data_IF_157100786896
#
_entry.id   IF_157100786896
#
_cell.length_a   1.000
_cell.length_b   1.000
_cell.length_c   1.000
_cell.angle_alpha   90.00
_cell.angle_beta   90.00
_cell.angle_gamma   90.00
#
_symmetry.space_group_name_H-M   'P 1'
#
loop_
_entity.id
_entity.type
_entity.pdbx_description
1 polymer ?
#
# COMPACT_ATOMS: atom_id res chain seq x y z
N UNK A 1 -32.02 9.44 29.54
CA UNK A 1 -30.67 9.25 29.40
C UNK A 1 -31.01 7.77 28.07
N UNK A 2 -30.84 7.88 26.92
CA UNK A 2 -31.31 6.58 25.93
C UNK A 2 -30.48 5.72 26.39
N UNK A 3 -30.64 4.49 26.67
CA UNK A 3 -29.68 3.29 26.52
C UNK A 3 -28.94 2.85 25.30
N UNK A 4 -27.92 3.20 25.20
CA UNK A 4 -26.95 3.06 23.98
C UNK A 4 -27.01 1.35 23.85
N UNK A 5 -27.71 1.34 22.73
CA UNK A 5 -28.17 -0.22 22.30
C UNK A 5 -26.67 -0.70 21.63
N UNK A 6 -26.44 -1.72 22.73
CA UNK A 6 -24.85 -2.44 22.11
C UNK A 6 -25.59 -3.36 21.12
N UNK A 7 -25.28 -2.85 19.81
CA UNK A 7 -25.32 -3.53 18.25
C UNK A 7 -24.42 -4.75 18.77
N UNK A 8 -25.48 -6.08 18.81
CA UNK A 8 -25.10 -7.35 19.59
C UNK A 8 -24.69 -7.77 18.23
N UNK A 9 -25.10 -7.89 16.86
CA UNK A 9 -24.99 -8.20 16.01
C UNK A 9 -24.45 -7.53 14.80
N UNK A 10 -23.43 -8.42 13.90
CA UNK A 10 -23.33 -7.58 12.07
C UNK A 10 -24.25 -8.64 11.41
N UNK A 11 -24.90 -7.51 11.13
CA UNK A 11 -25.52 -8.45 9.52
C UNK A 11 -24.99 -9.90 8.69
N UNK A 12 -25.32 -10.81 8.30
CA UNK A 12 -24.94 -12.14 8.08
C UNK A 12 -24.40 -11.26 6.64
N UNK A 13 -23.47 -12.62 5.89
CA UNK A 13 -22.14 -12.12 4.63
C UNK A 13 -23.67 -12.57 3.61
N UNK A 14 -24.16 -13.37 3.68
CA UNK A 14 -25.45 -13.89 2.72
C UNK A 14 -26.48 -13.06 2.65
N UNK A 15 -26.53 -12.07 3.60
CA UNK A 15 -27.69 -11.18 3.50
C UNK A 15 -27.55 -9.63 2.71
N UNK A 16 -25.78 -9.26 3.32
CA UNK A 16 -25.53 -8.17 2.40
C UNK A 16 -23.90 -8.27 3.05
N UNK A 17 -23.36 -8.80 1.62
CA UNK A 17 -21.98 -8.89 2.58
C UNK A 17 -21.10 -7.01 2.27
N UNK A 18 -21.63 -6.45 1.37
CA UNK A 18 -21.01 -5.18 2.02
C UNK A 18 -21.23 -4.33 3.03
N UNK A 19 -22.62 -4.50 3.69
CA UNK A 19 -22.86 -3.44 5.08
C UNK A 19 -22.01 -5.44 6.20
N UNK A 20 -21.93 -5.81 6.04
CA UNK A 20 -21.32 -7.33 6.94
C UNK A 20 -19.74 -6.24 6.92
N UNK A 21 -18.93 -6.69 6.18
CA UNK A 21 -17.87 -5.60 5.48
C UNK A 21 -17.24 -4.44 6.82
N UNK A 22 -18.20 -3.61 6.76
CA UNK A 22 -18.15 -2.64 7.44
C UNK A 22 -18.62 -2.66 8.75
N UNK A 23 -19.33 -3.64 9.22
CA UNK A 23 -19.54 -3.97 10.40
C UNK A 23 -19.12 -4.37 11.34
N UNK A 24 -17.90 -5.53 10.32
CA UNK A 24 -16.84 -6.02 10.92
C UNK A 24 -15.68 -5.17 11.47
N UNK A 25 -15.77 -4.21 10.80
CA UNK A 25 -14.00 -3.51 10.63
C UNK A 25 -14.80 -2.71 11.59
N UNK A 26 -15.89 -2.01 12.16
CA UNK A 26 -16.41 -0.95 12.72
C UNK A 26 -16.59 -1.59 14.77
N UNK A 27 -17.13 -2.90 14.63
CA UNK A 27 -17.22 -3.56 16.00
C UNK A 27 -15.72 -4.01 16.22
N UNK A 28 -14.77 -4.58 15.18
CA UNK A 28 -13.39 -4.84 15.74
C UNK A 28 -12.75 -3.68 16.23
N UNK A 29 -13.08 -2.21 16.33
CA UNK A 29 -12.54 -1.31 16.37
C UNK A 29 -11.29 -1.07 15.72
N UNK A 30 -11.23 -1.36 14.41
CA UNK A 30 -10.49 -1.19 13.60
C UNK A 30 -9.80 -0.07 13.12
N UNK A 31 -10.69 0.53 12.80
CA UNK A 31 -10.86 2.39 11.90
C UNK A 31 -12.16 3.10 12.33
N UNK A 32 -11.89 4.60 12.53
CA UNK A 32 -13.45 5.02 12.46
C UNK A 32 -13.45 6.20 11.13
N UNK A 33 -13.83 6.92 10.92
CA UNK A 33 -14.74 8.46 10.14
C UNK A 33 -13.95 9.80 10.46
N UNK A 34 -13.22 10.07 9.48
CA UNK A 34 -12.98 11.31 10.02
C UNK A 34 -13.56 12.40 9.41
N UNK A 35 -13.80 13.58 9.88
CA UNK A 35 -14.04 14.80 9.41
C UNK A 35 -13.96 14.69 8.13
N UNK A 36 -12.36 14.66 7.18
CA UNK A 36 -12.41 14.62 5.54
C UNK A 36 -13.10 13.50 5.16
N UNK A 37 -13.74 13.41 4.13
CA UNK A 37 -14.44 12.34 3.49
C UNK A 37 -13.23 11.36 2.65
N UNK A 38 -13.14 10.11 3.50
CA UNK A 38 -12.49 9.05 2.84
C UNK A 38 -11.30 9.16 3.28
N UNK A 39 -10.81 9.96 4.13
CA UNK A 39 -9.61 9.83 5.27
C UNK A 39 -10.09 9.34 6.86
N UNK A 40 -9.45 8.12 6.58
CA UNK A 40 -9.81 7.13 8.07
C UNK A 40 -8.76 7.40 8.90
N UNK A 41 -8.97 7.33 9.91
CA UNK A 41 -8.84 6.65 11.22
C UNK A 41 -8.88 5.63 11.16
N UNK A 42 -7.20 4.96 11.31
CA UNK A 42 -6.81 3.58 11.53
C UNK A 42 -6.69 3.60 13.27
N UNK A 43 -7.38 2.77 13.79
CA UNK A 43 -7.20 2.71 15.27
C UNK A 43 -6.23 1.84 15.70
N UNK A 44 -6.00 1.79 16.71
CA UNK A 44 -4.60 0.60 17.07
C UNK A 44 -4.53 -0.85 16.61
N UNK A 45 -6.03 -0.97 16.92
CA UNK A 45 -5.79 -2.67 16.38
C UNK A 45 -5.58 -2.79 14.75
N UNK A 46 -6.23 -1.98 14.19
CA UNK A 46 -6.45 -1.80 12.90
C UNK A 46 -4.67 -1.68 12.58
N UNK A 47 -4.19 -0.72 12.72
CA UNK A 47 -2.34 -0.19 12.99
C UNK A 47 -2.04 -0.90 13.39
N UNK A 48 -2.08 -1.93 14.00
CA UNK A 48 -1.46 -3.01 14.79
C UNK A 48 -1.23 -4.25 13.80
N UNK A 49 -1.71 -4.70 12.83
CA UNK A 49 -2.32 -5.23 11.76
C UNK A 49 -1.28 -5.03 10.66
N UNK A 50 -1.59 -3.80 10.46
CA UNK A 50 -0.17 -2.86 9.41
C UNK A 50 1.03 -3.18 9.77
N UNK A 51 1.41 -2.46 11.18
CA UNK A 51 2.26 -2.81 11.63
C UNK A 51 3.34 -4.12 11.41
N UNK A 52 2.54 -4.99 11.39
CA UNK A 52 2.86 -6.66 11.68
C UNK A 52 2.96 -7.08 10.09
N UNK A 53 2.26 -6.62 9.04
CA UNK A 53 2.31 -6.80 7.87
C UNK A 53 3.48 -5.73 7.28
N UNK A 54 3.53 -4.67 7.58
CA UNK A 54 4.88 -3.95 7.49
C UNK A 54 6.14 -4.18 7.69
N UNK A 55 5.82 -5.21 8.77
CA UNK A 55 7.25 -5.93 9.27
C UNK A 55 8.00 -7.42 8.51
N UNK A 56 6.79 -8.36 8.27
CA UNK A 56 6.68 -9.06 7.30
C UNK A 56 7.06 -9.02 6.07
N UNK A 57 6.63 -7.96 5.31
CA UNK A 57 6.75 -7.93 4.06
C UNK A 57 8.34 -6.81 3.81
N UNK A 58 9.18 -5.92 4.80
CA UNK A 58 9.72 -5.12 4.82
C UNK A 58 11.25 -6.12 5.32
N UNK A 59 10.90 -7.06 5.65
CA UNK A 59 11.92 -8.01 5.83
C UNK A 59 12.04 -9.10 4.89
N UNK A 60 11.24 -9.39 3.73
CA UNK A 60 11.09 -9.92 2.62
C UNK A 60 11.94 -9.18 1.71
N UNK A 61 11.63 -7.49 1.70
CA UNK A 61 12.36 -6.72 1.13
C UNK A 61 14.06 -6.48 1.54
N UNK A 62 14.16 -6.20 2.11
CA UNK A 62 15.64 -6.00 2.74
C UNK A 62 16.31 -7.91 2.70
N UNK A 63 15.40 -8.68 2.84
CA UNK A 63 16.35 -10.08 2.03
C UNK A 63 16.88 -9.93 0.18
N UNK A 64 16.21 -9.09 -0.35
CA UNK A 64 16.21 -8.98 -1.49
C UNK A 64 17.33 -8.04 -1.89
N UNK A 65 18.20 -7.39 -1.06
CA UNK A 65 18.84 -6.48 -1.45
C UNK A 65 18.15 -5.01 -1.40
N UNK A 66 16.47 -4.70 -1.29
CA UNK A 66 16.28 -2.96 -0.53
C UNK A 66 16.56 -2.33 0.28
N UNK A 67 16.64 -1.69 -0.20
CA UNK A 67 16.66 -0.12 1.13
C UNK A 67 15.54 0.36 0.99
N UNK A 68 15.19 1.06 2.55
CA UNK A 68 14.05 2.13 2.89
C UNK A 68 14.74 2.94 2.33
N UNK A 69 13.73 4.27 1.75
CA UNK A 69 14.28 5.59 1.75
C UNK A 69 12.73 6.55 2.09
N UNK A 70 13.22 7.85 1.87
CA UNK A 70 12.12 8.50 2.25
C UNK A 70 11.97 9.82 1.25
N UNK A 71 10.96 10.28 0.21
CA UNK A 71 11.06 11.09 -0.44
C UNK A 71 9.70 12.23 0.05
N UNK A 72 9.95 13.54 -0.21
CA UNK A 72 8.75 13.96 0.18
C UNK A 72 6.90 14.43 0.04
N UNK A 73 6.67 14.48 0.30
CA UNK A 73 4.95 14.50 0.61
C UNK A 73 4.21 15.41 -0.83
N UNK A 74 5.44 16.28 -0.56
CA UNK A 74 4.58 17.68 -1.68
C UNK A 74 5.26 17.54 -3.27
N UNK A 75 4.57 17.71 -4.11
CA UNK A 75 5.73 17.37 -5.94
C UNK A 75 4.76 18.93 -6.42
N UNK A 76 6.01 19.68 -6.65
CA UNK A 76 5.96 20.73 -7.74
C UNK A 76 4.67 20.25 -8.91
N UNK A 77 4.09 21.47 -9.37
CA UNK A 77 2.87 21.38 -10.64
C UNK A 77 3.75 20.78 -11.93
N UNK A 78 4.82 21.61 -12.11
CA UNK A 78 5.96 21.73 -12.88
C UNK A 78 6.38 20.22 -13.46
N UNK A 79 6.77 19.71 -12.55
CA UNK A 79 6.98 18.22 -12.02
C UNK A 79 6.31 17.26 -12.89
N UNK A 80 4.83 17.47 -12.54
CA UNK A 80 3.80 16.74 -12.78
C UNK A 80 3.39 16.91 -14.49
N UNK A 81 3.14 18.13 -14.70
CA UNK A 81 3.25 18.68 -16.19
C UNK A 81 4.28 17.76 -17.06
N UNK A 82 5.71 17.91 -16.79
CA UNK A 82 6.85 17.10 -17.22
C UNK A 82 6.43 15.46 -17.62
N UNK A 83 5.61 14.84 -16.49
CA UNK A 83 5.38 13.59 -16.44
C UNK A 83 4.28 13.44 -18.07
N UNK A 84 3.17 14.73 -17.71
CA UNK A 84 1.74 14.14 -18.98
C UNK A 84 2.63 14.42 -19.84
N UNK A 85 2.95 15.54 -20.39
CA UNK A 85 3.87 15.39 -21.71
C UNK A 85 4.60 13.91 -22.32
N UNK A 86 5.13 12.64 -21.11
CA UNK A 86 5.84 11.70 -21.77
C UNK A 86 5.52 10.49 -21.05
N UNK A 87 3.98 10.94 -20.78
CA UNK A 87 3.37 9.76 -20.10
C UNK A 87 2.04 9.61 -20.42
N UNK A 88 1.61 9.18 -21.71
CA UNK A 88 0.45 9.31 -21.85
C UNK A 88 -1.07 8.63 -20.99
N UNK A 89 -1.65 9.26 -20.32
CA UNK A 89 -3.15 8.94 -19.82
C UNK A 89 -2.73 9.24 -18.12
N UNK A 90 -1.71 9.62 -17.28
CA UNK A 90 -1.61 9.60 -16.07
C UNK A 90 -1.99 11.29 -15.63
N UNK A 91 -3.58 11.45 -15.47
CA UNK A 91 -3.72 13.13 -14.87
C UNK A 91 -4.59 12.16 -13.45
N UNK A 92 -3.90 11.71 -12.64
CA UNK A 92 -4.71 11.36 -10.94
C UNK A 92 -5.69 12.88 -11.04
N UNK A 93 -6.50 12.71 -10.08
CA UNK A 93 -7.58 13.59 -9.01
C UNK A 93 -6.17 13.82 -8.26
N UNK A 94 -5.51 15.08 -7.98
CA UNK A 94 -4.95 15.47 -7.06
C UNK A 94 -5.31 16.50 -5.85
N UNK A 95 -5.25 16.63 -4.91
CA UNK A 95 -5.46 17.75 -4.00
C UNK A 95 -4.33 18.39 -3.93
N UNK A 96 -4.89 19.68 -3.87
CA UNK A 96 -3.65 21.00 -3.99
C UNK A 96 -3.30 21.76 -3.07
N UNK A 97 -2.00 21.93 -2.85
CA UNK A 97 -1.58 23.50 -1.76
C UNK A 97 -1.34 24.57 -2.44
N UNK A 98 -1.87 25.22 -1.84
CA UNK A 98 -1.58 27.12 -2.82
C UNK A 98 -1.39 27.57 -1.91
N UNK A 99 -1.35 27.63 -0.23
CA UNK A 99 -0.88 28.19 0.52
C UNK A 99 0.59 27.65 1.28
N UNK A 100 1.37 28.53 1.86
CA UNK A 100 2.26 28.26 2.91
C UNK A 100 2.43 29.51 3.81
N UNK A 101 1.30 28.92 5.14
CA UNK A 101 0.87 29.76 6.12
C UNK A 101 -0.08 30.70 5.35
N UNK A 102 -0.18 31.85 5.29
CA UNK A 102 -1.26 32.73 4.79
C UNK A 102 -0.76 33.20 3.54
N UNK A 103 0.01 33.17 2.58
CA UNK A 103 0.93 33.50 1.66
C UNK A 103 0.80 32.31 0.25
N UNK A 104 0.14 33.00 -0.43
CA UNK A 104 -0.03 32.36 -1.87
C UNK A 104 1.27 31.87 -2.39
N UNK A 105 1.61 30.20 -2.19
CA UNK A 105 2.71 30.09 -3.44
C UNK A 105 2.76 30.31 -4.67
N UNK A 106 3.92 30.57 -4.93
CA UNK A 106 4.00 30.91 -6.80
C UNK A 106 4.33 29.76 -7.93
N UNK A 107 3.51 28.76 -7.14
CA UNK A 107 3.89 27.68 -7.79
C UNK A 107 3.19 26.61 -7.09
N UNK A 108 2.11 25.77 -7.12
CA UNK A 108 0.90 25.16 -6.54
C UNK A 108 1.94 23.76 -6.51
N UNK A 109 1.54 22.97 -4.88
CA UNK A 109 1.98 21.69 -5.19
C UNK A 109 0.62 20.68 -5.10
N UNK A 110 1.49 19.81 -4.91
CA UNK A 110 0.11 18.50 -5.55
C UNK A 110 0.78 17.12 -3.93
N UNK A 111 -0.13 17.31 -3.39
CA UNK A 111 -0.07 15.80 -2.25
C UNK A 111 0.13 15.00 -3.12
N UNK A 112 1.57 14.29 -2.99
CA UNK A 112 1.41 12.90 -3.78
C UNK A 112 0.29 11.83 -3.87
N UNK A 113 -0.02 11.11 -4.99
CA UNK A 113 -1.18 10.21 -5.47
C UNK A 113 -0.45 9.02 -5.89
N UNK A 114 0.91 8.95 -6.26
CA UNK A 114 2.05 8.06 -6.09
C UNK A 114 3.74 9.08 -6.35
N UNK A 115 4.47 8.48 -6.28
CA UNK A 115 6.22 9.23 -6.28
C UNK A 115 7.03 8.66 -7.35
N UNK A 116 6.36 8.29 -8.41
CA UNK A 116 7.78 8.24 -9.73
C UNK A 116 7.91 9.37 -10.17
N UNK A 117 7.29 10.97 -10.10
CA UNK A 117 7.62 11.84 -10.53
C UNK A 117 8.87 12.44 -9.79
N UNK A 118 8.82 12.46 -8.19
CA UNK A 118 9.65 12.92 -7.24
C UNK A 118 11.20 12.51 -7.21
N UNK A 119 10.75 10.99 -7.40
CA UNK A 119 11.57 9.70 -7.76
C UNK A 119 12.38 9.82 -8.67
N UNK A 120 12.09 9.88 -9.86
CA UNK A 120 12.61 10.40 -11.25
C UNK A 120 13.30 11.23 -11.17
N UNK A 121 12.98 12.45 -10.36
CA UNK A 121 13.36 13.70 -10.69
C UNK A 121 14.61 13.58 -9.76
N UNK A 122 14.53 12.71 -8.87
CA UNK A 122 15.95 12.56 -7.68
C UNK A 122 17.25 11.47 -8.52
N UNK A 123 16.45 10.70 -9.42
CA UNK A 123 17.17 9.57 -10.01
C UNK A 123 18.11 10.05 -11.39
N UNK A 124 17.05 11.19 -11.84
CA UNK A 124 18.21 12.04 -12.77
C UNK A 124 19.44 13.02 -12.21
N UNK A 125 19.76 13.16 -10.87
CA UNK A 125 20.38 13.08 -10.32
C UNK A 125 21.59 12.27 -9.74
N UNK A 126 21.06 11.43 -9.54
CA UNK A 126 22.23 10.50 -8.79
C UNK A 126 22.27 9.38 -9.63
N UNK A 127 21.66 8.98 -10.73
CA UNK A 127 22.54 7.67 -11.81
C UNK A 127 22.83 8.87 -12.80
N UNK A 128 24.93 7.95 -12.43
CA UNK A 128 25.87 8.72 -13.17
C UNK A 128 26.34 7.79 -14.47
N UNK A 129 26.38 7.15 -13.78
CA UNK A 129 27.23 6.00 -14.11
C UNK A 129 26.61 4.36 -13.86
N UNK A 130 26.99 3.44 -14.93
CA UNK A 130 26.69 2.04 -14.64
C UNK A 130 27.07 1.51 -13.24
N UNK A 131 27.98 2.52 -12.11
CA UNK A 131 28.37 1.84 -10.98
C UNK A 131 27.05 2.49 -9.87
N UNK A 132 26.59 3.08 -10.29
CA UNK A 132 24.86 3.75 -9.36
C UNK A 132 24.19 2.48 -9.40
N UNK A 133 24.29 1.57 -10.16
CA UNK A 133 23.14 0.82 -10.93
C UNK A 133 23.76 -0.68 -9.66
N UNK A 134 22.04 -1.87 -9.51
CA UNK A 134 21.36 -1.29 -9.58
C UNK A 134 20.79 -0.23 -8.40
N UNK A 135 19.50 0.30 -8.70
CA UNK A 135 18.92 1.14 -7.41
C UNK A 135 17.60 0.38 -6.97
N UNK A 136 17.81 0.23 -5.56
CA UNK A 136 16.73 -1.29 -5.27
C UNK A 136 16.46 -0.23 -3.61
N UNK A 137 15.11 0.54 -4.41
CA UNK A 137 14.34 1.56 -2.63
C UNK A 137 13.31 1.57 -3.03
N UNK A 138 12.91 1.12 -1.80
CA UNK A 138 11.35 1.32 -1.18
C UNK A 138 10.89 2.04 -0.27
N UNK A 139 9.80 2.67 -0.54
CA UNK A 139 9.27 4.02 0.78
C UNK A 139 8.10 2.90 1.12
N UNK A 140 7.94 3.51 2.63
CA UNK A 140 7.06 3.20 3.60
C UNK A 140 6.13 4.83 3.87
N UNK A 141 4.63 4.93 3.21
CA UNK A 141 4.21 6.33 2.94
C UNK A 141 3.12 6.79 2.88
N UNK A 142 2.15 7.55 2.81
CA UNK A 142 0.52 7.60 2.78
C UNK A 142 0.56 8.60 1.45
N UNK A 143 -0.45 8.26 0.79
CA UNK A 143 -0.28 8.86 -0.56
C UNK A 143 -1.89 9.75 -0.44
N UNK A 144 -2.22 10.11 -1.42
CA UNK A 144 -3.69 10.96 -1.39
C UNK A 144 -4.04 11.15 -2.89
N UNK A 145 -5.24 9.91 -2.57
CA UNK A 145 -6.15 10.18 -4.57
C UNK A 145 -7.53 10.46 -4.15
N UNK A 146 -7.51 11.90 -4.58
CA UNK A 146 -9.09 12.03 -4.49
C UNK A 146 -10.20 11.71 -5.03
N UNK A 147 -10.90 10.08 -3.97
CA UNK A 147 -11.99 9.14 -4.45
C UNK A 147 -13.07 9.77 -3.96
N UNK A 148 -14.19 9.63 -5.21
CA UNK A 148 -15.38 10.02 -5.51
C UNK A 148 -16.54 9.25 -4.08
N UNK A 149 -15.92 7.79 -4.15
CA UNK A 149 -16.72 6.71 -3.78
C UNK A 149 -15.51 6.00 -2.66
N UNK A 150 -15.88 5.45 -1.40
CA UNK A 150 -14.46 5.55 -0.40
C UNK A 150 -15.44 4.32 0.02
N UNK A 151 -14.31 3.50 0.70
CA UNK A 151 -15.04 2.09 1.26
C UNK A 151 -13.58 1.68 2.34
N UNK A 152 -13.61 1.58 3.93
CA UNK A 152 -12.61 1.72 4.37
C UNK A 152 -11.70 -0.22 4.40
N UNK A 153 -10.50 0.79 4.38
CA UNK A 153 -9.28 -0.14 3.73
C UNK A 153 -9.09 -1.06 2.10
N UNK A 154 -10.51 -0.57 1.57
CA UNK A 154 -10.32 -0.92 0.18
C UNK A 154 -10.18 0.00 -0.49
N UNK A 155 -10.56 1.31 -0.82
CA UNK A 155 -10.76 2.34 -1.51
C UNK A 155 -10.77 3.57 -0.30
N UNK A 156 -10.20 4.66 0.03
CA UNK A 156 -10.24 5.75 0.61
C UNK A 156 -9.25 6.70 -0.04
N UNK A 157 -9.42 8.22 0.34
CA UNK A 157 -9.20 9.04 -0.20
C UNK A 157 -7.21 8.98 -0.09
N UNK A 158 -7.39 8.91 1.33
CA UNK A 158 -5.77 8.80 1.99
C UNK A 158 -5.64 7.22 2.24
N UNK A 159 -4.35 6.69 2.07
CA UNK A 159 -4.23 5.63 2.56
C UNK A 159 -2.64 4.81 2.48
N UNK A 160 -2.19 4.23 3.49
CA UNK A 160 -0.95 3.63 3.44
C UNK A 160 -0.41 2.90 2.83
N UNK A 161 0.18 2.72 2.41
CA UNK A 161 1.16 1.71 1.47
C UNK A 161 3.23 1.47 1.56
N UNK A 162 3.44 0.95 0.82
CA UNK A 162 4.34 1.17 0.34
C UNK A 162 4.95 0.65 -1.23
N UNK A 163 5.69 1.65 -1.98
CA UNK A 163 6.25 1.59 -3.53
C UNK A 163 7.62 1.21 -3.67
N UNK A 164 8.21 0.72 -4.34
CA UNK A 164 9.38 0.30 -4.50
C UNK A 164 9.52 0.88 -5.71
N UNK A 165 10.98 1.43 -5.78
CA UNK A 165 11.27 2.15 -7.07
C UNK A 165 12.82 1.58 -7.60
N UNK A 166 13.15 0.93 -8.77
CA UNK A 166 14.23 0.05 -8.99
C UNK A 166 14.68 0.75 -10.33
N UNK A 167 15.92 1.10 -10.50
CA UNK A 167 16.70 1.31 -11.36
C UNK A 167 18.21 0.32 -12.00
N UNK A 168 17.64 -0.15 -13.11
CA UNK A 168 18.94 -1.31 -13.99
C UNK A 168 19.37 -1.02 -15.43
N UNK A 169 20.65 -1.33 -15.12
CA UNK A 169 21.22 -1.39 -16.93
C UNK A 169 20.99 -1.67 -17.54
N UNK A 170 19.82 -3.11 -17.58
CA UNK A 170 19.61 -4.05 -18.85
C UNK A 170 18.42 -4.16 -18.49
N UNK A 171 17.41 -4.78 -19.56
CA UNK A 171 15.95 -4.96 -19.49
C UNK A 171 15.29 -6.20 -18.87
N UNK A 172 16.21 -7.14 -18.51
CA UNK A 172 16.56 -8.37 -18.73
C UNK A 172 16.47 -8.21 -16.71
N UNK A 173 17.19 -7.51 -16.67
CA UNK A 173 17.62 -7.10 -15.11
C UNK A 173 16.08 -6.55 -14.28
N UNK A 174 15.56 -5.42 -15.17
CA UNK A 174 14.32 -4.82 -14.60
C UNK A 174 13.07 -6.01 -14.50
N UNK A 175 13.11 -6.80 -15.84
CA UNK A 175 11.96 -7.85 -16.05
C UNK A 175 12.50 -8.89 -14.61
N UNK A 176 13.37 -9.25 -14.40
CA UNK A 176 13.93 -10.21 -12.95
C UNK A 176 13.03 -9.47 -11.73
N UNK A 177 13.58 -8.27 -11.44
CA UNK A 177 13.32 -7.78 -10.06
C UNK A 177 11.33 -7.10 -10.69
N UNK A 178 10.77 -7.10 -11.25
CA UNK A 178 9.21 -7.20 -11.49
C UNK A 178 8.59 -8.29 -11.42
N UNK A 179 9.22 -9.57 -11.94
CA UNK A 179 8.94 -11.01 -11.35
C UNK A 179 8.97 -11.70 -9.80
N UNK A 180 10.25 -11.00 -9.56
CA UNK A 180 11.08 -11.10 -8.36
C UNK A 180 9.81 -10.47 -7.27
N UNK A 181 9.44 -9.25 -7.17
CA UNK A 181 8.46 -8.33 -6.23
C UNK A 181 7.26 -9.33 -6.56
N UNK A 182 6.72 -9.57 -7.26
CA UNK A 182 5.54 -9.99 -7.40
C UNK A 182 5.77 -11.70 -6.52
N UNK A 183 6.78 -12.15 -6.93
CA UNK A 183 6.93 -13.49 -5.97
C UNK A 183 7.07 -13.48 -4.49
N UNK A 184 7.07 -12.22 -4.45
CA UNK A 184 7.31 -11.97 -2.91
C UNK A 184 6.21 -11.27 -2.04
N UNK A 185 5.24 -10.64 -3.27
CA UNK A 185 3.94 -10.50 -2.55
C UNK A 185 3.08 -11.49 -2.65
N UNK A 186 3.37 -12.70 -3.62
CA UNK A 186 2.45 -13.90 -3.70
C UNK A 186 3.11 -14.62 -2.11
N UNK A 187 4.02 -15.00 -2.09
CA UNK A 187 4.96 -15.58 -0.89
C UNK A 187 3.82 -14.82 0.58
N UNK A 188 4.35 -13.30 0.67
CA UNK A 188 3.60 -12.46 2.00
C UNK A 188 2.27 -13.10 2.29
N UNK A 189 0.76 -13.12 1.24
CA UNK A 189 -0.10 -13.41 1.08
C UNK A 189 -0.39 -14.92 1.03
N UNK A 190 0.20 -15.22 0.68
CA UNK A 190 -0.17 -16.61 0.81
C UNK A 190 0.92 -17.84 2.30
N UNK A 191 1.53 -17.13 2.71
CA UNK A 191 2.33 -17.66 3.46
C UNK A 191 2.38 -17.16 4.96
N UNK A 192 1.73 -15.79 4.92
CA UNK A 192 1.90 -15.04 5.96
C UNK A 192 0.20 -14.50 6.44
N UNK A 193 -0.81 -14.23 5.06
CA UNK A 193 -2.20 -13.54 5.00
C UNK A 193 -2.68 -15.29 5.00
N UNK A 194 -2.08 -16.20 4.54
CA UNK A 194 -2.95 -17.55 4.51
C UNK A 194 -4.19 -17.41 2.95
N UNK A 195 -3.53 -16.60 2.72
CA UNK A 195 -4.43 -16.44 1.11
C UNK A 195 -3.93 -16.52 -0.52
N UNK A 196 -4.84 -17.41 -0.90
CA UNK A 196 -4.58 -17.55 -2.01
C UNK A 196 -4.87 -16.67 -2.78
N UNK A 197 -3.71 -16.45 -3.90
CA UNK A 197 -3.54 -15.49 -5.08
C UNK A 197 -3.21 -16.00 -6.26
N UNK A 198 -4.05 -15.66 -6.99
CA UNK A 198 -3.61 -15.82 -8.51
C UNK A 198 -2.54 -14.63 -9.02
N UNK A 199 -1.75 -14.44 -9.50
CA UNK A 199 -0.45 -13.63 -10.38
C UNK A 199 -0.96 -14.15 -12.07
N UNK A 200 -0.93 -12.57 -12.82
CA UNK A 200 -0.65 -12.52 -14.15
C UNK A 200 -0.14 -11.39 -14.55
N UNK A 201 -0.10 -11.04 -15.90
CA UNK A 201 -0.17 -10.34 -16.32
C UNK A 201 -1.00 -9.28 -16.72
N UNK A 202 -1.37 -7.98 -16.63
CA UNK A 202 -2.52 -7.33 -16.95
C UNK A 202 -2.78 -7.01 -18.65
N UNK A 203 -3.86 -7.39 -18.90
CA UNK A 203 -4.37 -6.31 -20.47
C UNK A 203 -3.76 -4.81 -20.58
N UNK A 204 -3.47 -4.64 -22.13
CA UNK A 204 -3.01 -3.31 -22.07
C UNK A 204 -3.94 -2.18 -21.95
N UNK A 205 -5.64 -2.68 -21.46
CA UNK A 205 -5.85 -1.47 -20.86
C UNK A 205 -5.85 -1.27 -19.68
N UNK A 206 -5.68 -2.23 -19.31
CA UNK A 206 -5.65 -2.18 -17.28
C UNK A 206 -3.92 -2.13 -16.38
N UNK A 207 -3.05 -2.18 -17.53
CA UNK A 207 -1.83 -2.03 -17.02
C UNK A 207 -1.76 -0.76 -16.69
N UNK A 208 -0.31 -0.10 -16.23
CA UNK A 208 -0.56 1.06 -15.12
C UNK A 208 0.37 2.10 -16.55
N UNK A 209 -0.49 3.10 -16.43
CA UNK A 209 -0.04 4.18 -17.73
C UNK A 209 1.63 4.32 -17.31
N UNK A 210 2.26 4.28 -18.53
CA UNK A 210 4.08 4.67 -18.82
C UNK A 210 4.30 3.18 -18.36
N UNK A 211 3.74 2.37 -18.04
CA UNK A 211 4.68 1.22 -18.10
C UNK A 211 4.47 0.02 -19.40
N UNK A 212 5.64 -0.32 -19.39
CA UNK A 212 5.73 -1.34 -21.07
C UNK A 212 4.30 -2.83 -20.75
N UNK A 213 4.55 -3.34 -19.24
CA UNK A 213 3.54 -4.35 -18.96
C UNK A 213 3.42 -4.30 -17.70
N UNK A 214 2.11 -4.24 -16.68
CA UNK A 214 2.23 -4.78 -15.47
C UNK A 214 1.90 -6.39 -15.04
N UNK A 215 2.18 -6.20 -13.87
CA UNK A 215 1.95 -7.80 -13.27
C UNK A 215 0.84 -7.33 -11.98
N UNK A 216 0.26 -8.51 -11.96
CA UNK A 216 -1.06 -8.05 -10.68
C UNK A 216 -0.83 -9.51 -10.18
N UNK A 217 -1.25 -9.31 -8.67
CA UNK A 217 -1.73 -10.32 -7.78
C UNK A 217 -3.06 -10.05 -7.17
N UNK A 218 -3.75 -11.02 -7.64
CA UNK A 218 -5.34 -10.72 -7.00
C UNK A 218 -5.67 -12.11 -6.18
N UNK A 219 -6.80 -11.87 -5.44
CA UNK A 219 -7.62 -12.81 -4.67
C UNK A 219 -8.85 -13.09 -4.94
N UNK A 220 -9.57 -14.10 -5.17
CA UNK A 220 -11.08 -14.52 -4.80
C UNK A 220 -11.48 -13.96 -3.73
N UNK A 221 -12.73 -13.01 -3.63
CA UNK A 221 -13.50 -12.52 -2.21
C UNK A 221 -14.74 -13.66 -2.20
N UNK A 222 -15.23 -13.67 -1.04
CA UNK A 222 -16.13 -14.76 -0.38
C UNK A 222 -17.24 -14.36 -1.76
N UNK A 223 -17.63 -13.14 -2.26
CA UNK A 223 -18.68 -13.01 -2.64
C UNK A 223 -18.53 -13.11 -4.62
N UNK A 224 -17.56 -13.64 -4.37
CA UNK A 224 -17.04 -14.52 -6.30
C UNK A 224 -16.06 -12.96 -6.88
N UNK A 225 -16.01 -11.77 -5.92
CA UNK A 225 -15.58 -10.83 -7.06
C UNK A 225 -13.61 -11.03 -6.36
N UNK A 226 -12.87 -11.00 -7.76
CA UNK A 226 -11.59 -10.50 -7.45
C UNK A 226 -10.84 -9.46 -7.19
N UNK A 227 -9.88 -9.18 -6.03
CA UNK A 227 -10.03 -8.29 -5.47
C UNK A 227 -7.91 -8.05 -5.80
N UNK A 228 -7.69 -6.61 -6.60
CA UNK A 228 -5.91 -6.98 -6.84
C UNK A 228 -5.76 -6.46 -5.38
N UNK A 229 -4.61 -7.35 -4.97
CA UNK A 229 -3.76 -7.17 -3.76
C UNK A 229 -2.61 -6.36 -3.54
N UNK A 230 -1.77 -6.68 -4.71
CA UNK A 230 -0.54 -5.52 -5.35
C UNK A 230 -0.34 -6.19 -6.74
N UNK A 231 0.18 -5.16 -7.03
CA UNK A 231 1.10 -5.16 -8.58
C UNK A 231 2.71 -4.04 -8.37
N UNK A 232 3.05 -5.25 -9.58
CA UNK A 232 4.79 -5.25 -10.17
C UNK A 232 4.11 -4.47 -11.60
N UNK A 233 5.16 -3.70 -11.48
CA UNK A 233 5.46 -3.10 -13.16
C UNK A 233 7.04 -3.02 -13.91
N UNK A 234 6.88 -3.18 -15.15
CA UNK A 234 7.63 -3.08 -15.97
C UNK A 234 7.67 -1.44 -16.59
N UNK A 235 8.29 -0.50 -16.31
CA UNK A 235 8.19 0.44 -16.80
C UNK A 235 8.85 1.21 -17.73
N UNK A 236 9.56 -0.37 -18.32
CA UNK A 236 10.64 -0.17 -19.10
C UNK A 236 11.72 1.41 -19.16
N UNK A 237 11.85 2.27 -20.23
CA UNK A 237 12.68 3.05 -20.05
C UNK A 237 11.44 4.72 -20.29
N UNK A 238 10.15 4.90 -19.97
CA UNK A 238 9.43 5.49 -20.53
C UNK A 238 9.81 6.72 -19.42
N UNK A 239 9.90 6.44 -18.24
CA UNK A 239 10.07 7.66 -17.17
C UNK A 239 11.55 8.00 -17.47
N UNK A 240 12.59 7.07 -17.50
CA UNK A 240 14.04 7.22 -17.54
C UNK A 240 14.49 8.36 -18.62
N UNK A 241 13.44 8.09 -20.25
CA UNK A 241 13.15 9.09 -21.72
C UNK A 241 12.98 10.74 -20.77
N UNK A 242 11.31 10.29 -20.07
CA UNK A 242 10.73 11.52 -19.82
C UNK A 242 11.31 11.95 -18.81
N UNK A 243 12.38 12.23 -17.77
CA UNK A 243 13.49 13.12 -16.69
C UNK A 243 15.04 13.35 -17.26
N UNK A 244 15.14 12.18 -18.61
CA UNK A 244 16.53 12.34 -18.46
C UNK A 244 17.62 11.58 -17.51
N UNK A 245 16.96 10.39 -17.34
CA UNK A 245 17.74 9.70 -16.65
C UNK A 245 18.62 8.68 -17.28
N UNK A 246 20.18 9.37 -17.57
CA UNK A 246 21.07 8.40 -18.39
C UNK A 246 21.95 8.14 -17.36
N UNK A 247 22.98 6.97 -17.86
CA UNK A 247 24.21 6.77 -17.21
C UNK A 247 25.47 6.79 -18.12
N UNK A 248 26.97 6.85 -17.51
CA UNK A 248 27.78 6.34 -18.52
C UNK A 248 27.86 4.53 -18.33
N UNK A 249 27.88 4.27 -19.45
CA UNK A 249 28.01 3.02 -19.39
C UNK A 249 29.41 2.21 -19.64
N UNK A 250 29.43 0.94 -19.05
CA UNK A 250 31.14 0.51 -19.59
C UNK A 250 31.79 0.53 -20.92
N UNK A 251 31.16 1.18 -22.12
CA UNK A 251 31.48 1.06 -23.07
C UNK A 251 31.36 2.68 -23.86
N UNK A 252 31.34 3.47 -22.41
CA UNK A 252 31.71 4.72 -22.60
C UNK A 252 30.48 5.50 -23.33
N UNK A 253 29.40 5.11 -23.51
CA UNK A 253 27.84 5.67 -24.41
C UNK A 253 27.23 6.01 -23.14
N UNK A 254 26.26 7.09 -23.48
CA UNK A 254 25.54 7.41 -22.53
C UNK A 254 24.40 6.34 -23.18
N UNK A 255 23.37 5.69 -21.52
CA UNK A 255 22.35 4.85 -22.05
C UNK A 255 21.07 5.04 -21.24
N UNK A 256 19.71 5.09 -21.69
CA UNK A 256 18.95 5.43 -20.48
C UNK A 256 18.57 4.02 -19.92
N UNK A 257 18.25 4.16 -18.93
CA UNK A 257 18.18 2.68 -17.88
C UNK A 257 16.97 2.25 -17.88
N UNK A 258 16.66 0.73 -17.40
CA UNK A 258 15.56 0.11 -17.09
C UNK A 258 15.14 0.50 -16.05
N UNK A 259 13.88 0.56 -15.46
CA UNK A 259 12.85 0.60 -14.02
C UNK A 259 11.66 0.23 -13.66
N UNK A 260 11.79 -0.29 -12.77
CA UNK A 260 10.64 -0.72 -11.90
C UNK A 260 9.68 0.09 -10.80
N UNK A 261 8.22 -0.76 -10.70
CA UNK A 261 7.90 0.40 -9.76
C UNK A 261 6.89 -0.92 -9.09
N UNK A 262 6.85 -1.03 -7.79
CA UNK A 262 5.96 -1.78 -7.42
C UNK A 262 4.90 -1.91 -5.73
N UNK A 263 3.99 -1.71 -5.74
CA UNK A 263 3.36 -1.19 -4.38
C UNK A 263 2.23 -2.06 -4.07
N UNK A 264 1.63 -1.97 -2.49
CA UNK A 264 0.90 -2.94 -2.35
C UNK A 264 0.84 -1.62 -1.04
N UNK A 265 -0.88 -2.31 -0.58
CA UNK A 265 -1.52 -0.92 0.64
C UNK A 265 -1.57 -1.66 1.56
N UNK A 266 -2.78 -0.84 2.56
CA UNK A 266 -3.56 -1.23 3.45
C UNK A 266 -5.08 -2.20 3.48
N UNK A 267 -5.30 -1.94 1.49
CA UNK A 267 -5.85 -2.67 1.24
C UNK A 267 -5.81 -4.46 1.21
N UNK A 268 -4.57 -4.85 1.46
CA UNK A 268 -4.11 -5.81 1.95
C UNK A 268 -5.18 -6.49 3.24
N UNK A 269 -5.47 -5.77 4.20
CA UNK A 269 -6.36 -5.37 5.56
C UNK A 269 -7.69 -6.22 4.78
N UNK A 270 -8.69 -5.14 3.97
CA UNK A 270 -9.36 -5.08 3.46
C UNK A 270 -9.81 -6.42 2.40
N UNK A 271 -8.66 -7.46 1.95
CA UNK A 271 -8.74 -8.45 1.65
C UNK A 271 -8.41 -9.66 2.64
N UNK A 272 -7.88 -9.40 3.61
CA UNK A 272 -7.91 -10.84 5.07
C UNK A 272 -9.19 -10.50 5.40
N UNK A 273 -9.80 -9.38 5.65
CA UNK A 273 -11.07 -9.46 6.58
C UNK A 273 -12.06 -10.27 5.30
N UNK A 274 -12.19 -10.44 4.19
CA UNK A 274 -13.14 -10.84 2.96
C UNK A 274 -12.67 -12.44 2.81
N UNK A 275 -11.49 -12.50 2.86
CA UNK A 275 -11.26 -13.76 2.89
C UNK A 275 -11.49 -14.54 4.12
N UNK A 276 -11.17 -14.32 5.28
CA UNK A 276 -10.73 -14.78 6.47
C UNK A 276 -12.25 -14.68 7.46
N UNK A 277 -12.66 -13.45 7.61
CA UNK A 277 -13.96 -12.84 8.30
C UNK A 277 -15.06 -14.01 8.49
N UNK A 278 -15.91 -14.22 8.94
CA UNK A 278 -17.34 -14.98 9.03
C UNK A 278 -18.70 -13.90 9.83
N UNK A 279 -19.73 -14.63 9.85
CA UNK A 279 -20.51 -14.18 10.34
C UNK A 279 -20.72 -13.57 12.07
N UNK A 280 -19.51 -14.56 12.64
CA UNK A 280 -19.39 -14.19 13.84
C UNK A 280 -17.92 -13.35 13.99
N UNK A 281 -17.64 -12.60 12.58
CA UNK A 281 -16.90 -11.54 13.03
C UNK A 281 -15.49 -11.44 12.21
N UNK A 282 -14.25 -10.79 12.64
CA UNK A 282 -13.25 -10.56 12.22
C UNK A 282 -12.19 -12.44 12.47
N UNK A 283 -11.58 -12.42 11.83
CA UNK A 283 -10.03 -13.64 11.93
C UNK A 283 -8.86 -13.43 11.54
N UNK A 284 -8.33 -13.53 12.03
CA UNK A 284 -7.07 -13.33 11.75
C UNK A 284 -6.11 -14.21 11.73
N UNK A 285 -5.06 -14.23 10.58
CA UNK A 285 -3.83 -15.68 10.71
C UNK A 285 -2.96 -15.31 11.73
N UNK A 286 -2.36 -15.64 12.20
CA UNK A 286 -1.45 -15.59 13.76
C UNK A 286 -0.53 -15.04 13.56
N UNK A 287 0.33 -14.98 12.25
CA UNK A 287 1.51 -13.60 12.26
C UNK A 287 0.94 -12.14 12.16
N UNK A 288 -0.38 -12.25 11.81
CA UNK A 288 -1.01 -10.68 11.69
C UNK A 288 -1.78 -9.98 12.87
N UNK A 289 -2.17 -11.03 13.42
CA UNK A 289 -2.97 -11.15 14.61
C UNK A 289 -1.75 -10.15 16.37
N UNK A 290 -2.73 -8.81 16.31
CA UNK A 290 -1.99 -8.12 17.33
C UNK A 290 -1.55 -8.77 18.51
N UNK A 291 -2.80 -9.03 18.93
CA UNK A 291 -3.28 -10.37 20.01
C UNK A 291 -2.96 -11.52 20.13
N UNK A 292 -2.47 -12.48 21.12
CA UNK A 292 -2.00 -13.70 20.37
C UNK A 292 -2.80 -14.73 21.20
N UNK A 293 -3.43 -13.92 22.21
CA UNK A 293 -3.98 -14.69 23.57
C UNK A 293 -4.55 -13.34 24.31
N UNK A 294 -5.83 -13.70 24.71
CA UNK A 294 -6.30 -13.28 25.93
C UNK A 294 -7.25 -14.13 26.74
N UNK A 295 -7.04 -13.48 28.39
CA UNK A 295 -7.03 -14.23 29.37
C UNK A 295 -8.36 -13.59 29.62
N UNK A 296 -9.35 -14.11 29.88
CA UNK A 296 -10.30 -13.68 30.62
C UNK A 296 -10.93 -14.19 32.11
N UNK A 297 -11.23 -13.28 33.04
CA UNK A 297 -10.72 -14.15 34.30
C UNK A 297 -12.22 -14.28 34.34
N UNK A 298 -13.06 -15.10 35.16
CA UNK A 298 -14.68 -16.09 35.55
C UNK A 298 -14.23 -15.32 36.59
N UNK A 299 -15.53 -14.41 36.96
CA UNK A 299 -16.23 -14.16 38.41
C UNK A 299 -15.20 -12.94 38.98
N UNK A 300 -14.20 -12.66 38.46
CA UNK A 300 -13.43 -11.46 38.92
C UNK A 300 -14.46 -10.53 39.66
N UNK A 301 -15.76 -10.52 39.96
CA UNK A 301 -16.50 -9.51 41.13
C UNK A 301 -16.78 -10.77 42.29
N UNK A 302 -16.44 -11.85 42.23
CA UNK A 302 -16.87 -12.77 43.63
C UNK A 302 -15.21 -12.63 44.39
N UNK A 303 -14.44 -12.41 44.06
CA UNK A 303 -13.36 -12.38 45.59
C UNK A 303 -12.19 -11.48 45.09
N UNK A 304 -11.74 -10.66 45.89
CA UNK A 304 -11.02 -9.34 45.75
C UNK A 304 -9.49 -9.30 45.35
N UNK A 305 -9.22 -8.40 44.65
CA UNK A 305 -7.72 -8.19 44.18
C UNK A 305 -7.44 -8.95 42.76
N UNK A 306 -8.25 -9.29 41.61
CA UNK A 306 -8.17 -9.59 40.29
C UNK A 306 -7.41 -8.75 39.56
N UNK A 307 -7.34 -7.82 39.60
CA UNK A 307 -6.82 -6.81 38.77
C UNK A 307 -4.88 -6.86 39.00
N UNK A 308 -4.72 -7.02 40.17
CA UNK A 308 -3.01 -7.38 40.11
C UNK A 308 -2.28 -8.47 39.35
N UNK A 309 -3.26 -9.25 38.72
CA UNK A 309 -3.35 -10.78 38.29
C UNK A 309 -3.13 -10.82 37.25
N UNK A 310 -4.15 -9.95 36.15
CA UNK A 310 -4.48 -9.37 35.02
C UNK A 310 -3.48 -8.87 34.30
N UNK A 311 -2.36 -7.60 35.55
CA UNK A 311 -1.58 -7.15 34.85
C UNK A 311 -0.07 -7.21 34.27
N UNK A 312 0.41 -8.63 35.12
CA UNK A 312 1.26 -9.97 34.97
C UNK A 312 1.04 -10.55 33.81
N UNK A 313 -0.02 -10.47 33.41
CA UNK A 313 0.34 -11.64 32.01
C UNK A 313 0.21 -10.95 30.35
N UNK A 314 0.63 -9.78 30.42
CA UNK A 314 1.06 -9.20 29.46
C UNK A 314 2.46 -9.28 28.85
N UNK A 315 2.54 -10.37 28.43
CA UNK A 315 3.92 -11.17 27.79
C UNK A 315 3.80 -10.89 26.01
#
# INVERSE_FOLDING_TARGET
MAKKEFVEQIVSQSEDFSRWYTDVIMKADMCDYSEVKGCMVIKPYGYGIWELMQREMDDRFKATGHKNCYFPLLIPESLLKKEAEHVEGFAPEVAWVTHGGDEELQERLCVRPTSETIICSMYAKWVQSYRDLPILYNQWANVLRWEKTTRPFLRTSEFLWQEGHTVHATQEEAEEEAERMLGVYKDFAENVLAIPVFTGRKSEKEKFAGADHTYTMEAMMQDGRALQMGTSHHLGQNFAKGFNIQFLDRDGELKYPWQTSWGTSTRMIGGLIMVHGDDRGLKLPPKVAPIQCRIIPIAAHKGGNGDDEIGRAHV
#
